data_IF_828747125588
#
_entry.id   IF_828747125588
#
_cell.length_a   1.000
_cell.length_b   1.000
_cell.length_c   1.000
_cell.angle_alpha   90.00
_cell.angle_beta   90.00
_cell.angle_gamma   90.00
#
_symmetry.space_group_name_H-M   'P 1'
#
loop_
_entity.id
_entity.type
_entity.pdbx_description
1 polymer ?
#
# COMPACT_ATOMS: atom_id res chain seq x y z
N UNK A 1 26.47 13.30 4.90
CA UNK A 1 25.22 12.96 4.76
C UNK A 1 25.10 11.64 4.03
N UNK A 2 24.19 10.84 4.55
CA UNK A 2 24.71 8.98 5.18
C UNK A 2 23.33 8.62 3.54
N UNK A 3 23.99 7.84 2.74
CA UNK A 3 23.33 7.33 1.33
C UNK A 3 22.38 6.03 1.72
N UNK A 4 21.12 6.60 1.69
CA UNK A 4 20.52 5.65 2.23
C UNK A 4 19.70 4.10 0.67
N UNK A 5 20.19 3.24 1.27
CA UNK A 5 19.49 2.05 0.35
C UNK A 5 18.11 1.75 0.08
N UNK A 6 17.37 2.00 -0.70
CA UNK A 6 15.42 2.02 -0.25
C UNK A 6 15.07 0.84 -0.77
N UNK A 7 14.75 -0.47 -0.07
CA UNK A 7 14.11 -1.49 -0.70
C UNK A 7 12.32 -1.19 -0.73
N UNK A 8 11.60 -1.82 -1.34
CA UNK A 8 10.02 -1.87 -1.24
C UNK A 8 9.57 -2.32 -2.42
N UNK A 9 8.05 -2.79 -2.45
CA UNK A 9 7.59 -3.62 -3.48
C UNK A 9 7.98 -2.83 -4.68
N UNK A 10 8.48 -2.63 -5.30
CA UNK A 10 8.78 -1.94 -7.06
C UNK A 10 8.55 -2.22 -8.23
N UNK A 11 7.00 -2.39 -7.97
CA UNK A 11 5.71 -3.66 -8.94
C UNK A 11 4.82 -1.94 -9.72
N UNK A 12 5.39 -0.98 -9.61
CA UNK A 12 4.00 0.28 -10.12
C UNK A 12 3.13 0.28 -9.20
N UNK A 13 3.25 -0.15 -8.46
CA UNK A 13 1.79 0.30 -7.00
C UNK A 13 1.72 1.13 -6.68
N UNK A 14 0.72 1.76 -6.48
CA UNK A 14 0.38 3.27 -6.04
C UNK A 14 0.98 3.44 -4.65
N UNK A 15 0.23 2.45 -3.93
CA UNK A 15 0.04 2.45 -2.71
C UNK A 15 1.78 2.02 -1.97
N UNK A 16 2.17 1.53 -2.42
CA UNK A 16 3.64 1.25 -2.51
C UNK A 16 4.67 2.57 -2.60
N UNK A 17 4.54 3.49 -3.55
CA UNK A 17 5.36 4.46 -4.29
C UNK A 17 4.96 5.51 -3.48
N UNK A 18 3.45 5.90 -3.09
CA UNK A 18 3.53 6.91 -2.17
C UNK A 18 4.08 6.63 -0.60
N UNK A 19 4.71 5.51 -0.45
CA UNK A 19 5.91 5.34 0.99
C UNK A 19 6.83 6.17 0.51
N UNK A 20 7.77 5.60 -0.70
CA UNK A 20 8.82 6.03 -1.20
C UNK A 20 8.69 8.02 -1.61
N UNK A 21 7.34 8.16 -1.91
CA UNK A 21 7.23 9.70 -2.54
C UNK A 21 7.63 10.67 -1.04
N UNK A 22 6.85 9.92 0.42
CA UNK A 22 6.60 10.53 1.51
C UNK A 22 8.10 10.45 2.10
N UNK A 23 8.99 9.33 1.65
CA UNK A 23 10.31 9.48 2.69
C UNK A 23 11.22 9.84 1.34
N UNK A 24 11.05 10.21 0.38
CA UNK A 24 11.99 10.70 -0.85
C UNK A 24 11.97 12.95 -0.13
N UNK A 25 10.32 12.81 0.05
CA UNK A 25 10.00 14.37 0.58
C UNK A 25 10.42 14.63 1.95
N UNK A 26 10.32 13.82 2.54
CA UNK A 26 10.91 13.82 4.10
C UNK A 26 12.40 14.17 4.65
N UNK A 27 13.46 13.81 3.45
CA UNK A 27 14.39 13.82 4.05
C UNK A 27 15.45 14.32 2.82
N UNK A 28 16.92 15.24 3.03
CA UNK A 28 17.77 15.55 2.52
C UNK A 28 18.75 14.61 1.96
N UNK A 29 18.73 13.63 2.44
CA UNK A 29 19.79 12.61 2.35
C UNK A 29 19.69 11.97 0.93
N UNK A 30 20.99 11.05 0.11
CA UNK A 30 20.58 10.80 -0.73
C UNK A 30 19.91 9.13 -0.88
N UNK A 31 18.76 8.58 -1.68
CA UNK A 31 18.37 7.54 -1.62
C UNK A 31 19.11 6.99 -3.32
N UNK A 32 19.12 5.39 -2.82
CA UNK A 32 19.80 4.66 -4.13
C UNK A 32 18.37 3.57 -4.18
N UNK A 33 17.60 3.65 -5.37
CA UNK A 33 16.48 2.95 -5.92
C UNK A 33 16.22 1.96 -6.99
N UNK A 34 15.72 0.72 -7.20
CA UNK A 34 15.96 0.11 -7.87
C UNK A 34 15.71 0.54 -9.05
N UNK A 35 15.92 0.55 -10.23
CA UNK A 35 16.46 1.10 -11.43
C UNK A 35 15.10 0.66 -11.94
N UNK A 36 13.86 0.30 -11.75
CA UNK A 36 12.80 -0.34 -12.33
C UNK A 36 11.97 1.04 -11.72
N UNK A 37 12.08 1.79 -10.43
CA UNK A 37 11.58 2.80 -10.33
C UNK A 37 12.23 4.43 -10.92
N UNK A 38 12.32 4.34 -11.82
CA UNK A 38 12.95 5.46 -12.78
C UNK A 38 11.82 6.50 -12.83
N UNK A 39 10.72 6.23 -13.15
CA UNK A 39 9.53 7.33 -13.36
C UNK A 39 9.79 7.89 -11.78
N UNK A 40 9.92 7.43 -10.16
CA UNK A 40 9.58 8.18 -9.12
C UNK A 40 11.11 9.14 -9.48
N UNK A 41 12.59 8.23 -9.78
CA UNK A 41 14.00 8.88 -9.70
C UNK A 41 13.78 10.11 -10.22
N UNK A 42 13.76 10.09 -11.22
CA UNK A 42 13.12 11.36 -11.94
C UNK A 42 12.02 12.33 -11.62
N UNK A 43 11.22 12.33 -10.64
CA UNK A 43 10.53 12.94 -9.80
C UNK A 43 11.55 13.83 -8.38
N UNK A 44 12.86 13.17 -8.49
CA UNK A 44 13.38 13.92 -6.90
C UNK A 44 14.50 13.49 -7.27
N UNK A 45 15.01 14.88 -6.82
CA UNK A 45 16.87 15.06 -7.06
C UNK A 45 17.54 14.49 -5.93
N UNK A 46 17.11 13.65 -5.19
CA UNK A 46 17.87 13.41 -3.70
C UNK A 46 17.52 11.69 -3.90
N UNK A 47 17.14 11.51 -5.63
CA UNK A 47 17.23 9.83 -5.54
C UNK A 47 17.89 9.22 -6.87
N UNK A 48 18.51 8.36 -7.01
CA UNK A 48 19.32 7.90 -8.38
C UNK A 48 19.10 6.05 -8.32
N UNK A 49 18.51 5.73 -9.68
CA UNK A 49 18.69 4.36 -9.98
C UNK A 49 20.31 3.51 -9.92
N UNK A 50 19.86 2.49 -9.62
CA UNK A 50 21.15 1.68 -9.12
C UNK A 50 20.95 0.27 -9.63
N UNK A 51 21.80 -0.21 -10.74
CA UNK A 51 21.94 -1.74 -10.76
C UNK A 51 22.01 -2.74 -9.97
N UNK A 52 23.20 -2.41 -9.13
CA UNK A 52 23.42 -2.76 -7.61
C UNK A 52 22.55 -3.20 -6.98
N UNK A 53 21.71 -1.87 -6.70
CA UNK A 53 20.06 -2.30 -6.15
C UNK A 53 19.07 -3.54 -6.76
N UNK A 54 19.16 -3.34 -8.45
CA UNK A 54 18.50 -3.84 -9.08
C UNK A 54 18.77 -5.71 -8.59
N UNK A 55 20.57 -5.60 -9.08
CA UNK A 55 21.00 -7.05 -8.46
C UNK A 55 20.70 -7.67 -7.25
N UNK A 56 20.81 -6.63 -6.02
CA UNK A 56 20.53 -7.25 -4.85
C UNK A 56 18.63 -7.67 -4.31
N UNK A 57 17.86 -6.47 -4.97
CA UNK A 57 16.37 -7.21 -4.98
C UNK A 57 16.01 -8.04 -6.14
N UNK A 58 16.57 -8.20 -7.37
CA UNK A 58 17.18 -9.92 -8.37
C UNK A 58 16.85 -11.10 -7.21
N UNK A 59 18.52 -10.99 -6.37
CA UNK A 59 18.99 -12.09 -5.70
C UNK A 59 17.71 -12.05 -4.38
N UNK A 60 17.28 -11.26 -3.92
CA UNK A 60 16.33 -11.48 -2.85
C UNK A 60 14.92 -12.07 -3.14
N UNK A 61 14.53 -11.65 -4.64
CA UNK A 61 13.33 -12.53 -5.36
C UNK A 61 13.44 -14.03 -5.33
N UNK A 62 14.91 -14.45 -5.86
CA UNK A 62 15.73 -15.92 -6.63
C UNK A 62 15.32 -16.68 -5.26
N UNK A 63 15.90 -15.78 -3.90
CA UNK A 63 15.89 -16.63 -2.29
C UNK A 63 14.30 -16.98 -2.11
N UNK A 64 13.73 -15.99 -2.42
CA UNK A 64 11.91 -16.19 -2.42
C UNK A 64 11.25 -16.93 -3.36
N UNK A 65 12.09 -17.59 -4.12
CA UNK A 65 11.29 -18.85 -4.91
C UNK A 65 12.27 -19.92 -5.29
N UNK A 66 13.06 -20.62 -4.38
CA UNK A 66 13.52 -21.65 -4.24
C UNK A 66 14.88 -21.86 -4.61
N UNK A 67 15.72 -20.55 -5.41
CA UNK A 67 16.91 -20.81 -6.18
C UNK A 67 17.89 -20.08 -5.04
N UNK A 68 18.91 -21.31 -4.68
CA UNK A 68 20.05 -20.60 -3.89
C UNK A 68 20.78 -19.45 -4.86
N UNK A 69 20.41 -18.32 -4.10
CA UNK A 69 21.82 -17.73 -4.91
C UNK A 69 22.42 -16.82 -3.61
N UNK A 70 23.66 -17.19 -3.51
CA UNK A 70 24.36 -16.44 -2.70
C UNK A 70 24.60 -14.95 -3.18
N UNK A 71 23.64 -14.19 -2.54
CA UNK A 71 23.70 -12.53 -2.94
C UNK A 71 24.96 -12.08 -2.18
N UNK A 72 25.69 -11.58 -2.94
CA UNK A 72 26.78 -11.37 -1.96
C UNK A 72 26.42 -9.47 -1.08
N UNK A 73 27.17 -9.42 0.23
CA UNK A 73 26.46 -8.07 0.88
C UNK A 73 27.07 -6.90 -0.54
N UNK A 74 27.87 -7.44 -0.96
CA UNK A 74 28.91 -6.17 -1.59
C UNK A 74 28.11 -5.71 -2.79
N UNK A 75 26.72 -6.31 -2.82
CA UNK A 75 25.48 -5.56 -3.98
C UNK A 75 24.66 -4.93 -3.35
N UNK A 76 24.98 -4.35 -1.98
CA UNK A 76 24.89 -3.13 -1.52
C UNK A 76 25.22 -2.16 -1.02
N UNK A 77 24.67 -1.50 -1.93
CA UNK A 77 24.94 0.22 -2.28
C UNK A 77 24.60 1.01 -1.05
N UNK A 78 25.37 1.94 0.15
CA UNK A 78 24.67 2.57 0.52
C UNK A 78 25.23 2.47 2.09
N UNK A 79 25.06 3.37 3.11
CA UNK A 79 25.41 3.72 4.55
C UNK A 79 24.43 2.60 5.25
N UNK A 80 23.15 2.41 5.17
CA UNK A 80 22.07 1.84 5.61
C UNK A 80 21.03 1.88 4.84
N UNK A 81 20.38 0.11 5.08
CA UNK A 81 19.37 -0.26 4.35
C UNK A 81 18.02 0.35 4.90
N UNK A 82 17.02 1.15 3.98
CA UNK A 82 15.76 1.19 4.81
C UNK A 82 14.74 0.39 3.72
N UNK A 83 13.97 -0.51 4.24
CA UNK A 83 13.09 -1.12 3.68
C UNK A 83 11.34 -0.67 4.41
N UNK A 84 10.96 -0.50 3.41
CA UNK A 84 9.96 0.39 3.84
C UNK A 84 8.31 -0.01 3.02
N UNK A 85 7.51 -0.49 3.09
CA UNK A 85 6.37 -0.69 2.42
C UNK A 85 4.94 -1.69 3.58
N UNK A 86 4.03 -2.09 3.18
CA UNK A 86 2.83 -2.55 4.08
C UNK A 86 2.88 -3.79 4.07
N UNK A 87 3.03 -4.50 2.87
CA UNK A 87 2.93 -6.14 3.15
C UNK A 87 4.38 -6.89 2.78
N UNK A 88 5.29 -6.38 3.52
CA UNK A 88 6.44 -7.26 3.05
C UNK A 88 6.69 -8.48 3.68
N UNK A 89 6.15 -8.76 4.81
CA UNK A 89 5.89 -10.26 5.62
C UNK A 89 4.86 -10.92 5.48
N UNK A 90 4.29 -11.91 3.89
CA UNK A 90 3.78 -12.34 3.60
C UNK A 90 4.42 -13.84 3.35
N UNK A 91 3.57 -15.07 4.20
CA UNK A 91 4.86 -16.04 3.97
C UNK A 91 4.06 -16.73 2.48
N UNK A 92 5.20 -16.84 1.56
CA UNK A 92 5.07 -17.27 0.42
C UNK A 92 6.15 -18.56 -0.33
N UNK A 93 5.76 -19.43 -0.47
CA UNK A 93 6.99 -20.87 -0.91
C UNK A 93 7.47 -21.65 -0.16
N UNK A 94 8.24 -21.82 -0.23
CA UNK A 94 8.93 -23.24 1.07
C UNK A 94 9.88 -22.62 1.74
N UNK A 95 9.59 -22.98 3.12
CA UNK A 95 10.60 -22.89 4.39
C UNK A 95 11.92 -22.51 3.85
N UNK A 96 12.60 -23.46 3.28
CA UNK A 96 14.13 -23.06 3.06
C UNK A 96 14.15 -22.04 2.66
N UNK A 97 13.32 -21.41 1.96
CA UNK A 97 13.92 -20.19 1.79
C UNK A 97 13.63 -19.07 2.10
N UNK A 98 13.28 -19.21 3.74
CA UNK A 98 12.84 -18.20 4.67
C UNK A 98 14.31 -18.35 5.31
N UNK A 99 14.80 -19.50 5.30
CA UNK A 99 16.08 -19.82 6.12
C UNK A 99 17.29 -19.03 5.49
N UNK A 100 16.99 -18.35 4.47
CA UNK A 100 18.35 -17.95 3.48
C UNK A 100 17.79 -16.19 3.06
N UNK A 101 16.56 -15.95 3.46
CA UNK A 101 16.18 -14.62 3.48
C UNK A 101 16.86 -14.01 4.95
N UNK A 102 16.62 -14.83 5.77
CA UNK A 102 17.01 -14.57 7.48
C UNK A 102 18.87 -14.37 7.16
N UNK A 103 19.80 -15.62 6.44
CA UNK A 103 20.62 -15.72 6.29
C UNK A 103 21.41 -14.27 5.81
N UNK A 104 20.60 -13.72 4.47
CA UNK A 104 20.75 -12.53 3.80
C UNK A 104 20.61 -11.06 4.44
N UNK A 105 19.58 -10.88 5.67
CA UNK A 105 19.56 -10.04 6.61
C UNK A 105 20.86 -10.06 7.76
N UNK A 106 21.31 -10.83 8.35
CA UNK A 106 22.17 -11.58 9.17
C UNK A 106 23.79 -11.31 8.19
N UNK A 107 23.98 -11.23 7.12
CA UNK A 107 25.42 -10.64 6.68
C UNK A 107 24.89 -9.45 5.94
N UNK A 108 24.10 -8.97 6.06
CA UNK A 108 24.48 -7.08 5.79
C UNK A 108 25.33 -6.61 6.95
N UNK A 109 26.18 -5.88 6.71
CA UNK A 109 27.82 -5.36 7.26
C UNK A 109 26.72 -3.97 7.85
N UNK A 110 25.70 -3.25 7.45
CA UNK A 110 25.03 -1.90 7.77
C UNK A 110 24.06 -2.13 8.10
N UNK A 111 23.76 -1.35 9.24
CA UNK A 111 22.01 -0.99 10.13
C UNK A 111 21.14 -1.02 9.04
N UNK A 112 19.86 -1.71 9.45
CA UNK A 112 18.81 -2.29 8.72
C UNK A 112 17.41 -1.32 9.10
N UNK A 113 16.62 -1.00 8.51
CA UNK A 113 15.50 -0.49 9.37
C UNK A 113 14.07 -0.75 8.48
N UNK A 114 13.24 -1.19 9.05
CA UNK A 114 11.78 -1.24 8.76
C UNK A 114 10.74 -0.78 9.28
N UNK A 115 10.08 0.10 8.34
CA UNK A 115 9.10 0.90 7.95
C UNK A 115 7.88 0.66 7.76
N UNK A 116 6.85 0.99 8.76
CA UNK A 116 5.07 0.66 7.53
C UNK A 116 4.55 -0.63 7.59
N UNK A 117 5.43 -1.99 7.89
CA UNK A 117 5.10 -2.72 7.30
C UNK A 117 4.07 -3.54 8.33
N UNK A 118 3.56 -4.67 8.07
CA UNK A 118 2.75 -6.07 9.01
C UNK A 118 2.78 -7.19 8.62
N UNK A 119 2.99 -8.23 9.52
CA UNK A 119 3.55 -9.52 9.33
C UNK A 119 2.44 -9.92 8.77
N UNK A 120 2.12 -11.01 7.85
CA UNK A 120 1.26 -11.94 7.55
C UNK A 120 0.54 -11.65 5.76
N UNK A 121 -0.66 -12.25 5.45
CA UNK A 121 -0.77 -13.42 6.40
C UNK A 121 0.04 -14.59 6.20
N UNK A 122 0.46 -15.21 6.86
CA UNK A 122 1.31 -16.30 7.67
C UNK A 122 0.51 -17.58 7.96
N UNK A 123 1.17 -18.70 7.59
CA UNK A 123 0.42 -20.08 8.29
C UNK A 123 1.33 -20.86 9.04
N UNK A 124 2.85 -20.85 9.13
CA UNK A 124 3.46 -21.78 9.85
C UNK A 124 4.00 -21.08 10.70
N UNK A 125 4.35 -21.50 12.35
CA UNK A 125 4.99 -21.09 12.84
C UNK A 125 6.73 -21.03 12.64
N UNK A 126 7.28 -21.56 11.81
CA UNK A 126 8.67 -21.29 10.69
C UNK A 126 8.81 -19.83 10.51
N UNK A 127 8.07 -19.82 9.67
CA UNK A 127 7.84 -18.76 8.97
C UNK A 127 7.69 -17.02 10.12
N UNK A 128 6.86 -17.14 10.76
CA UNK A 128 6.80 -16.03 11.79
C UNK A 128 8.15 -16.15 12.72
N UNK A 129 8.35 -17.36 13.18
CA UNK A 129 9.73 -16.98 13.79
C UNK A 129 11.32 -16.51 13.02
N UNK A 130 11.44 -16.60 12.16
CA UNK A 130 12.20 -15.68 10.77
C UNK A 130 11.71 -14.69 10.84
N UNK A 131 10.59 -14.05 10.47
CA UNK A 131 10.37 -12.89 10.51
C UNK A 131 10.74 -11.91 11.93
N UNK A 132 10.52 -12.29 13.03
CA UNK A 132 10.87 -12.17 14.32
C UNK A 132 12.60 -12.40 14.44
N UNK A 133 13.31 -13.40 13.82
CA UNK A 133 14.79 -13.25 13.86
C UNK A 133 15.10 -12.16 12.87
N UNK A 134 14.58 -11.66 11.54
CA UNK A 134 14.78 -10.60 11.04
C UNK A 134 14.86 -9.51 11.69
N UNK A 135 13.86 -9.01 12.84
CA UNK A 135 13.21 -8.04 13.19
C UNK A 135 14.49 -8.08 14.63
N UNK A 136 14.89 -8.83 15.17
CA UNK A 136 16.15 -8.78 16.28
C UNK A 136 17.70 -8.51 15.49
N UNK A 137 17.39 -8.24 14.33
CA UNK A 137 18.66 -7.85 14.02
C UNK A 137 18.54 -6.53 13.50
N UNK A 138 17.46 -5.85 13.45
CA UNK A 138 17.08 -4.25 12.54
C UNK A 138 17.38 -3.43 13.55
N UNK A 139 18.27 -2.45 13.55
CA UNK A 139 18.69 -0.89 13.83
C UNK A 139 16.84 -0.69 14.46
N UNK A 140 15.91 -0.76 14.14
CA UNK A 140 14.71 -0.39 13.74
C UNK A 140 13.48 -1.22 13.47
N UNK A 141 12.40 -1.31 13.51
CA UNK A 141 11.28 -1.88 13.40
C UNK A 141 10.10 -1.40 13.92
N UNK A 142 9.21 -0.45 12.84
CA UNK A 142 8.01 0.28 13.28
C UNK A 142 7.08 -0.49 12.17
N UNK A 143 6.16 -1.00 12.78
CA UNK A 143 5.13 -1.97 12.63
C UNK A 143 3.38 -1.07 12.61
N UNK A 144 2.47 -1.16 11.71
CA UNK A 144 1.64 0.00 11.50
C UNK A 144 0.38 -0.82 12.27
N UNK A 145 0.26 -2.28 12.35
CA UNK A 145 -1.19 -2.27 13.53
C UNK A 145 -0.68 -3.24 14.57
N UNK A 146 -1.47 -3.63 15.54
CA UNK A 146 -1.85 -3.97 16.90
C UNK A 146 -1.47 -5.69 16.68
N UNK A 147 -2.02 -6.04 15.88
CA UNK A 147 -1.49 -7.44 15.34
C UNK A 147 -0.32 -7.99 15.21
N UNK A 148 0.30 -7.19 14.21
CA UNK A 148 1.55 -7.31 13.90
C UNK A 148 2.59 -7.15 15.09
N UNK A 149 2.19 -5.70 15.91
CA UNK A 149 2.72 -5.58 16.83
C UNK A 149 2.82 -6.65 18.17
N UNK A 150 1.33 -7.18 18.29
CA UNK A 150 1.49 -8.24 19.42
C UNK A 150 2.07 -9.40 18.90
N UNK A 151 2.54 -9.99 17.36
CA UNK A 151 3.32 -11.24 17.60
C UNK A 151 4.93 -10.64 17.39
N UNK A 152 5.50 -9.54 17.92
CA UNK A 152 6.92 -9.05 17.95
C UNK A 152 7.37 -8.26 18.80
N UNK A 153 6.04 -7.89 19.96
CA UNK A 153 6.28 -6.63 21.19
C UNK A 153 7.70 -6.86 22.24
N UNK A 154 8.32 -8.26 22.27
CA UNK A 154 8.86 -8.86 23.10
C UNK A 154 10.22 -8.66 22.78
N UNK A 155 10.61 -8.19 21.35
CA UNK A 155 11.60 -7.41 20.47
C UNK A 155 11.73 -6.06 20.64
N UNK A 156 12.71 -5.67 21.44
CA UNK A 156 12.85 -4.47 21.70
C UNK A 156 12.85 -3.43 20.78
N UNK A 157 13.75 -3.85 19.71
CA UNK A 157 13.77 -2.64 18.13
C UNK A 157 12.12 -2.75 17.97
N UNK A 158 11.09 -3.39 18.25
CA UNK A 158 9.86 -3.71 17.60
C UNK A 158 9.02 -2.56 18.21
N UNK A 159 8.57 -1.47 17.49
CA UNK A 159 7.13 -0.46 18.21
C UNK A 159 6.61 -0.59 17.22
N UNK A 160 5.26 0.11 17.55
CA UNK A 160 4.23 0.32 16.66
C UNK A 160 3.52 2.00 16.67
N UNK A 161 2.96 2.66 14.86
CA UNK A 161 2.81 3.57 14.87
C UNK A 161 1.74 3.18 13.60
N UNK A 162 0.84 3.86 13.70
CA UNK A 162 -0.20 4.47 12.18
C UNK A 162 0.49 4.14 10.82
N UNK A 163 -0.64 4.15 9.70
CA UNK A 163 0.26 3.29 8.76
C UNK A 163 1.13 4.78 7.97
N UNK A 164 2.34 4.89 7.48
CA UNK A 164 2.72 6.11 7.04
C UNK A 164 2.17 7.03 5.78
N UNK A 165 0.85 6.24 5.04
CA UNK A 165 0.92 7.46 4.17
C UNK A 165 -0.33 8.64 5.06
N UNK A 166 -0.44 8.43 5.93
CA UNK A 166 -1.13 9.75 7.20
C UNK A 166 -0.49 10.60 7.47
N UNK A 167 0.85 10.46 6.90
CA UNK A 167 1.40 11.20 6.93
C UNK A 167 2.17 12.28 5.63
N UNK A 168 1.44 11.77 4.51
CA UNK A 168 1.19 12.89 3.27
C UNK A 168 0.89 14.42 3.11
N UNK A 169 1.77 14.96 2.67
CA UNK A 169 1.24 16.23 2.67
C UNK A 169 0.46 16.27 1.22
N UNK A 170 -1.11 16.89 1.68
CA UNK A 170 -2.11 17.14 0.92
C UNK A 170 -1.55 18.59 -0.03
N UNK A 171 -1.06 19.69 0.36
CA UNK A 171 -1.00 21.08 0.38
C UNK A 171 -0.70 21.21 -1.32
N UNK A 172 -0.02 19.74 -2.01
CA UNK A 172 0.21 19.86 -3.23
C UNK A 172 -1.40 19.85 -3.87
N UNK A 173 -2.26 19.40 -3.37
CA UNK A 173 -3.60 18.32 -4.54
C UNK A 173 -4.55 18.96 -3.57
N UNK A 174 -4.80 20.57 -4.36
CA UNK A 174 -6.41 20.98 -4.26
C UNK A 174 -7.70 20.02 -3.55
N UNK A 175 -8.07 20.24 -2.88
CA UNK A 175 -9.23 18.90 -2.51
C UNK A 175 -10.80 20.03 -3.26
N UNK A 176 -11.63 19.12 -4.18
CA UNK A 176 -12.62 19.85 -4.53
C UNK A 176 -13.78 18.65 -4.41
N UNK A 177 -14.93 18.92 -4.66
CA UNK A 177 -15.52 17.95 -5.08
C UNK A 177 -16.65 18.41 -6.67
N UNK A 178 -15.82 17.42 -7.90
CA UNK A 178 -16.17 17.53 -8.76
C UNK A 178 -17.38 16.52 -9.25
N UNK A 179 -18.07 16.15 -8.29
CA UNK A 179 -19.34 15.31 -8.64
C UNK A 179 -18.94 13.88 -9.01
N UNK A 180 -17.41 13.22 -9.21
CA UNK A 180 -16.43 12.07 -9.46
C UNK A 180 -16.61 10.97 -7.94
N UNK A 181 -17.05 10.14 -8.25
CA UNK A 181 -17.17 8.93 -7.31
C UNK A 181 -15.83 8.28 -8.11
N UNK A 182 -14.67 7.88 -7.01
CA UNK A 182 -13.45 7.17 -6.96
C UNK A 182 -13.66 5.72 -6.56
N UNK A 183 -13.80 4.47 -7.72
CA UNK A 183 -13.51 3.11 -6.91
C UNK A 183 -12.18 2.46 -7.69
N UNK A 184 -11.60 2.04 -6.56
CA UNK A 184 -10.37 1.30 -6.77
C UNK A 184 -10.74 -0.04 -6.54
N UNK A 185 -10.09 -0.62 -7.60
CA UNK A 185 -10.59 -2.24 -8.30
C UNK A 185 -8.94 -2.57 -8.00
N UNK A 186 -9.62 -3.83 -7.38
CA UNK A 186 -8.40 -4.64 -7.07
C UNK A 186 -8.76 -6.43 -8.85
N UNK A 187 -7.95 -6.97 -8.77
CA UNK A 187 -8.13 -8.30 -9.43
C UNK A 187 -8.68 -9.38 -8.34
N UNK A 188 -9.88 -9.42 -8.23
CA UNK A 188 -10.06 -10.36 -6.94
C UNK A 188 -9.65 -12.72 -7.49
N UNK A 189 -9.89 -12.53 -9.04
CA UNK A 189 -9.18 -13.51 -9.59
C UNK A 189 -8.14 -13.75 -8.83
N UNK A 190 -7.10 -12.92 -8.19
CA UNK A 190 -5.57 -13.47 -7.86
C UNK A 190 -5.66 -14.15 -6.06
N UNK A 191 -7.09 -13.67 -5.58
CA UNK A 191 -7.20 -13.87 -4.40
C UNK A 191 -8.31 -14.96 -4.03
N UNK A 192 -9.53 -15.17 -4.91
CA UNK A 192 -10.63 -15.99 -4.76
C UNK A 192 -11.03 -16.51 -5.65
N UNK A 193 -11.73 -17.52 -5.83
CA UNK A 193 -12.09 -18.20 -7.07
C UNK A 193 -13.04 -17.65 -7.84
N UNK A 194 -12.77 -17.97 -9.05
CA UNK A 194 -13.73 -17.95 -10.53
C UNK A 194 -15.42 -17.02 -9.84
N UNK A 195 -15.83 -17.77 -9.10
CA UNK A 195 -17.53 -17.40 -8.51
C UNK A 195 -17.11 -16.09 -7.48
N UNK A 196 -16.99 -16.21 -6.73
CA UNK A 196 -16.35 -14.44 -5.46
C UNK A 196 -15.84 -13.77 -6.62
N UNK A 197 -14.87 -13.99 -7.30
CA UNK A 197 -14.57 -13.08 -8.43
C UNK A 197 -15.40 -12.25 -9.67
N UNK A 198 -16.45 -13.53 -10.14
CA UNK A 198 -17.68 -12.75 -10.62
C UNK A 198 -18.62 -11.80 -9.93
N UNK A 199 -19.05 -12.06 -9.13
CA UNK A 199 -19.77 -11.60 -7.98
C UNK A 199 -18.66 -10.27 -7.08
N UNK A 200 -18.00 -10.32 -7.12
CA UNK A 200 -17.16 -8.98 -7.24
C UNK A 200 -16.99 -8.12 -8.03
N UNK A 201 -16.66 -8.33 -9.46
CA UNK A 201 -16.87 -7.21 -10.43
C UNK A 201 -18.42 -7.30 -10.52
N UNK A 202 -19.42 -7.99 -10.44
CA UNK A 202 -20.73 -7.66 -10.65
C UNK A 202 -21.59 -6.61 -9.47
N UNK A 203 -20.78 -6.97 -8.46
CA UNK A 203 -21.15 -5.90 -6.83
C UNK A 203 -20.61 -4.77 -7.38
N UNK A 204 -19.28 -4.27 -7.75
CA UNK A 204 -18.67 -2.83 -7.82
C UNK A 204 -19.73 -2.11 -9.23
N UNK A 205 -19.99 -3.01 -10.40
CA UNK A 205 -20.88 -2.37 -11.47
C UNK A 205 -22.11 -2.09 -11.09
N UNK A 206 -22.43 -2.71 -9.73
CA UNK A 206 -24.31 -2.66 -9.38
C UNK A 206 -24.03 -1.31 -8.43
N UNK A 207 -22.97 -0.80 -7.96
CA UNK A 207 -22.39 0.27 -7.00
C UNK A 207 -22.33 1.55 -8.09
N UNK A 208 -21.23 1.28 -9.18
CA UNK A 208 -21.40 2.23 -10.09
C UNK A 208 -22.25 2.72 -10.67
N UNK A 209 -23.25 1.55 -11.18
CA UNK A 209 -24.91 1.64 -11.70
C UNK A 209 -25.66 2.31 -11.08
N UNK A 210 -25.95 2.58 -9.53
CA UNK A 210 -26.84 2.96 -8.92
C UNK A 210 -25.72 4.79 -8.55
N UNK A 211 -24.87 4.60 -8.56
CA UNK A 211 -24.11 5.94 -8.30
C UNK A 211 -24.53 6.75 -9.36
N UNK A 212 -24.65 6.50 -10.31
CA UNK A 212 -25.00 7.37 -12.06
C UNK A 212 -26.40 7.45 -11.98
N UNK A 213 -27.10 6.25 -11.69
CA UNK A 213 -28.82 6.47 -11.54
C UNK A 213 -29.09 7.37 -10.97
N UNK A 214 -28.70 7.79 -9.30
CA UNK A 214 -28.89 8.51 -8.10
C UNK A 214 -29.06 9.79 -8.53
N UNK A 215 -27.76 10.27 -9.32
CA UNK A 215 -27.04 11.72 -9.88
C UNK A 215 -26.67 11.68 -10.99
N UNK A 216 -27.79 12.45 -11.81
CA UNK A 216 -27.46 12.53 -13.32
C UNK A 216 -26.29 14.09 -14.09
N UNK A 217 -25.54 13.88 -12.91
CA UNK A 217 -24.54 14.37 -13.29
C UNK A 217 -22.95 13.93 -12.46
N UNK A 218 -23.59 12.93 -11.50
CA UNK A 218 -21.70 12.53 -11.23
C UNK A 218 -21.46 11.43 -12.21
N UNK A 219 -19.77 11.48 -11.68
CA UNK A 219 -19.24 10.51 -12.89
C UNK A 219 -18.32 9.23 -11.97
N UNK A 220 -18.12 8.28 -12.63
CA UNK A 220 -17.42 7.18 -12.05
C UNK A 220 -16.01 7.20 -12.52
N UNK A 221 -14.87 6.95 -11.47
CA UNK A 221 -13.24 6.72 -12.21
C UNK A 221 -13.27 5.34 -11.05
N UNK A 222 -12.89 4.32 -12.50
CA UNK A 222 -12.68 3.00 -11.93
C UNK A 222 -10.72 3.60 -12.00
N UNK A 223 -10.60 3.08 -10.87
CA UNK A 223 -8.99 3.49 -10.88
C UNK A 223 -8.43 1.85 -10.58
N UNK A 224 -7.12 1.59 -11.17
CA UNK A 224 -6.43 0.98 -11.06
C UNK A 224 -4.88 1.44 -10.03
N UNK A 225 -4.50 0.37 -9.28
CA UNK A 225 -3.30 0.77 -8.48
C UNK A 225 -2.08 -0.25 -9.15
N UNK A 226 -1.98 -0.89 -9.83
CA UNK A 226 -1.28 -2.05 -10.00
C UNK A 226 -1.81 -2.90 -10.91
N UNK A 227 -0.98 -2.26 -12.02
CA UNK A 227 -1.43 -3.10 -13.18
C UNK A 227 -0.93 -4.59 -13.55
N UNK A 228 0.30 -4.79 -12.67
CA UNK A 228 1.19 -6.53 -12.62
C UNK A 228 -0.27 -7.51 -11.51
N UNK A 229 -0.98 -6.80 -10.79
CA UNK A 229 -1.91 -7.39 -10.27
C UNK A 229 -3.10 -7.27 -10.79
N UNK A 230 -3.40 -6.83 -11.92
CA UNK A 230 -4.36 -7.55 -13.05
C UNK A 230 -5.64 -5.95 -12.89
N UNK A 231 -5.54 -5.25 -12.06
CA UNK A 231 -6.29 -4.10 -11.59
C UNK A 231 -7.02 -3.35 -13.38
N UNK A 232 -6.34 -3.10 -14.14
CA UNK A 232 -6.63 -2.70 -14.83
C UNK A 232 -7.82 -3.90 -15.77
N UNK A 233 -7.29 -4.94 -16.10
CA UNK A 233 -8.33 -5.91 -16.80
C UNK A 233 -9.75 -5.79 -16.07
N UNK A 234 -9.09 -5.71 -14.89
CA UNK A 234 -10.53 -5.92 -13.56
C UNK A 234 -11.54 -4.58 -13.96
N UNK A 235 -10.76 -3.85 -14.10
CA UNK A 235 -11.41 -2.53 -14.14
C UNK A 235 -12.32 -2.62 -15.95
N UNK A 236 -11.88 -2.97 -16.76
CA UNK A 236 -11.99 -3.02 -18.00
C UNK A 236 -13.54 -3.70 -18.38
N UNK A 237 -13.32 -5.28 -17.11
CA UNK A 237 -13.84 -6.21 -17.21
C UNK A 237 -15.78 -5.95 -16.71
N UNK A 238 -15.13 -5.11 -15.01
CA UNK A 238 -16.42 -4.17 -14.84
C UNK A 238 -17.25 -3.08 -15.47
N UNK A 239 -16.33 -2.24 -16.47
CA UNK A 239 -17.27 -1.07 -17.58
C UNK A 239 -17.60 -2.10 -17.85
N UNK A 240 -17.50 -3.35 -18.47
CA UNK A 240 -18.23 -3.48 -19.73
C UNK A 240 -19.33 -4.45 -19.52
N UNK A 241 -20.13 -4.41 -17.83
CA UNK A 241 -21.02 -4.90 -16.82
C UNK A 241 -21.74 -3.64 -16.94
N UNK A 242 -21.52 -2.64 -17.04
CA UNK A 242 -22.76 -1.14 -17.06
C UNK A 242 -23.37 -1.04 -18.44
N UNK A 243 -24.61 -1.01 -17.85
CA UNK A 243 -25.47 -0.59 -18.56
C UNK A 243 -24.91 0.47 -20.24
N UNK A 244 -24.63 0.46 -21.49
CA UNK A 244 -24.11 0.83 -22.68
C UNK A 244 -24.43 2.46 -22.29
N UNK A 245 -25.49 3.27 -21.69
CA UNK A 245 -25.78 4.48 -21.75
C UNK A 245 -25.44 4.94 -20.53
N UNK A 246 -24.91 4.51 -19.64
CA UNK A 246 -23.79 4.92 -18.22
C UNK A 246 -22.32 4.92 -18.78
N UNK A 247 -21.97 3.59 -19.36
CA UNK A 247 -20.42 3.80 -19.54
C UNK A 247 -19.80 4.96 -20.32
N UNK A 248 -20.51 5.93 -20.97
CA UNK A 248 -19.98 6.85 -21.09
C UNK A 248 -19.38 8.39 -20.02
N UNK A 249 -19.82 8.17 -18.73
CA UNK A 249 -19.87 8.33 -17.57
C UNK A 249 -19.18 7.73 -16.49
N UNK A 250 -18.17 6.95 -16.95
CA UNK A 250 -17.45 6.09 -16.29
C UNK A 250 -15.50 6.21 -16.76
N UNK A 251 -14.74 6.74 -16.30
CA UNK A 251 -13.82 6.33 -16.56
C UNK A 251 -12.47 5.68 -16.17
N UNK A 252 -11.90 5.18 -16.63
CA UNK A 252 -10.63 4.32 -16.24
C UNK A 252 -9.41 5.20 -15.50
N UNK A 253 -8.93 5.50 -14.58
CA UNK A 253 -7.69 5.64 -14.39
C UNK A 253 -6.77 4.59 -14.34
N UNK A 254 -5.71 4.69 -14.97
CA UNK A 254 -4.72 4.15 -14.86
C UNK A 254 -3.49 4.12 -14.72
N UNK A 255 -3.17 3.61 -13.47
CA UNK A 255 -1.89 4.04 -12.79
C UNK A 255 -1.14 3.37 -13.04
N UNK A 256 0.27 4.31 -13.94
CA UNK A 256 1.39 3.99 -14.56
C UNK A 256 3.01 4.89 -13.97
N UNK A 257 2.67 5.22 -12.68
CA UNK A 257 4.02 5.19 -11.99
C UNK A 257 3.95 7.42 -11.63
N UNK A 258 2.96 7.80 -12.51
CA UNK A 258 2.20 9.28 -12.19
C UNK A 258 1.23 9.07 -10.58
N UNK A 259 2.18 10.00 -9.72
CA UNK A 259 1.85 9.53 -8.14
C UNK A 259 0.78 10.64 -8.03
N UNK A 260 0.97 11.98 -8.98
CA UNK A 260 0.63 13.17 -8.49
C UNK A 260 -0.60 13.08 -9.29
N UNK A 261 -1.18 12.85 -10.64
CA UNK A 261 -2.35 12.65 -11.26
C UNK A 261 -3.24 11.36 -10.43
N UNK A 262 -2.60 10.92 -10.16
CA UNK A 262 -3.10 9.63 -8.95
C UNK A 262 -4.02 10.32 -7.83
N UNK A 263 -3.23 11.27 -7.02
CA UNK A 263 -3.63 11.68 -5.59
C UNK A 263 -4.41 12.89 -6.00
N UNK A 264 -4.12 13.80 -7.16
CA UNK A 264 -5.15 14.46 -7.32
C UNK A 264 -6.47 14.08 -7.76
N UNK A 265 -6.50 13.07 -8.75
CA UNK A 265 -8.07 12.27 -9.16
C UNK A 265 -8.18 11.60 -7.48
N UNK A 266 -7.90 11.44 -6.72
CA UNK A 266 -8.25 11.01 -5.36
C UNK A 266 -8.69 12.03 -4.70
N UNK A 267 -8.29 13.37 -4.37
CA UNK A 267 -8.43 14.87 -3.85
C UNK A 267 -9.59 15.25 -4.21
N UNK A 268 -9.78 14.94 -5.65
CA UNK A 268 -10.91 15.92 -6.70
C UNK A 268 -12.55 15.07 -6.34
N UNK A 269 -12.72 13.70 -6.03
CA UNK A 269 -13.64 12.84 -5.55
C UNK A 269 -14.58 12.98 -4.50
N UNK A 270 -15.88 13.11 -4.96
CA UNK A 270 -17.12 13.65 -3.91
C UNK A 270 -16.61 12.47 -2.57
N UNK A 271 -16.35 11.34 -3.12
CA UNK A 271 -16.30 9.60 -2.38
C UNK A 271 -14.99 8.62 -3.10
N UNK A 272 -14.98 7.89 -2.25
CA UNK A 272 -13.81 7.08 -2.68
C UNK A 272 -14.53 5.30 -1.68
N UNK A 273 -14.47 4.45 -2.95
CA UNK A 273 -14.65 3.15 -2.50
C UNK A 273 -13.63 2.27 -2.99
N UNK A 274 -12.96 1.92 -1.48
CA UNK A 274 -11.71 1.34 -1.47
C UNK A 274 -11.74 -0.06 -1.58
N UNK A 275 -11.19 -0.77 -2.65
CA UNK A 275 -10.75 -2.12 -2.68
C UNK A 275 -8.99 -2.47 -2.29
N UNK A 276 -8.20 -1.29 -2.84
CA UNK A 276 -6.96 -1.07 -2.44
C UNK A 276 -6.95 -0.06 -0.86
N UNK A 277 -6.21 -0.76 0.00
CA UNK A 277 -6.19 -0.16 1.13
C UNK A 277 -5.53 1.27 0.90
N UNK A 278 -5.02 1.20 -0.05
CA UNK A 278 -4.37 2.80 0.36
C UNK A 278 -5.32 3.75 -0.24
N UNK A 279 -5.79 3.40 -1.21
CA UNK A 279 -7.31 4.68 -1.67
C UNK A 279 -8.04 4.96 -0.30
N UNK A 280 -8.46 3.96 0.70
CA UNK A 280 -8.82 4.53 1.54
C UNK A 280 -8.44 5.20 2.60
N UNK A 281 -6.80 4.88 2.93
CA UNK A 281 -6.22 5.71 3.74
C UNK A 281 -6.11 7.51 2.80
N UNK A 282 -5.44 6.85 1.72
CA UNK A 282 -5.52 8.71 1.11
C UNK A 282 -7.28 9.21 0.75
N UNK A 283 -7.93 8.79 0.79
CA UNK A 283 -9.48 9.26 0.83
C UNK A 283 -9.66 9.79 2.34
N UNK A 284 -9.19 9.63 3.51
CA UNK A 284 -8.95 9.85 5.15
C UNK A 284 -8.19 10.94 4.84
N UNK A 285 -7.04 10.78 4.08
CA UNK A 285 -5.84 12.33 4.31
C UNK A 285 -6.57 13.45 3.62
N UNK A 286 -7.20 12.86 2.67
CA UNK A 286 -7.66 14.30 1.89
C UNK A 286 -9.47 14.42 2.31
N UNK A 287 -9.72 14.03 3.36
CA UNK A 287 -10.68 14.69 4.14
C UNK A 287 -12.49 13.82 2.97
N UNK A 288 -11.92 12.84 2.68
CA UNK A 288 -12.97 11.92 1.65
C UNK A 288 -14.19 11.18 2.67
N UNK A 289 -15.11 11.13 2.23
CA UNK A 289 -16.14 10.04 2.28
C UNK A 289 -15.45 8.27 1.99
N UNK A 290 -15.56 7.59 2.71
CA UNK A 290 -15.08 6.19 2.32
C UNK A 290 -15.96 5.39 2.63
N UNK A 291 -15.67 4.06 1.84
CA UNK A 291 -16.72 3.06 1.79
C UNK A 291 -15.20 1.59 1.36
N UNK A 292 -15.07 1.41 2.34
CA UNK A 292 -13.81 0.47 2.32
C UNK A 292 -14.46 -1.00 1.92
N UNK A 293 -13.84 -1.84 0.88
CA UNK A 293 -13.78 -2.97 0.73
C UNK A 293 -12.97 -3.52 0.38
N UNK A 294 -13.30 -4.73 1.90
CA UNK A 294 -11.95 -5.50 2.65
C UNK A 294 -12.18 -6.67 1.82
N UNK A 295 -11.39 -7.38 1.61
CA UNK A 295 -10.82 -8.50 1.07
C UNK A 295 -9.92 -9.84 1.78
N UNK A 296 -9.32 -9.32 3.32
CA UNK A 296 -8.90 -9.63 3.98
C UNK A 296 -9.04 -9.15 5.69
N UNK A 297 -8.77 -10.04 6.57
CA UNK A 297 -8.73 -9.26 8.11
C UNK A 297 -7.82 -8.30 7.98
N UNK A 298 -6.37 -8.53 7.63
CA UNK A 298 -5.94 -7.40 7.57
C UNK A 298 -6.47 -5.63 7.22
N UNK A 299 -7.36 -5.45 6.52
CA UNK A 299 -7.95 -4.66 6.25
C UNK A 299 -8.99 -4.42 7.20
N UNK A 300 -9.58 -4.88 7.88
CA UNK A 300 -10.80 -5.17 8.75
C UNK A 300 -9.91 -4.87 10.27
N UNK A 301 -8.80 -5.19 10.58
CA UNK A 301 -7.87 -5.06 12.06
C UNK A 301 -7.06 -3.43 11.69
N UNK A 302 -7.01 -3.63 10.68
CA UNK A 302 -6.17 -1.88 10.66
C UNK A 302 -7.08 -0.65 10.42
N UNK A 303 -8.62 -1.15 10.00
CA UNK A 303 -9.73 0.16 9.93
C UNK A 303 -10.55 0.17 11.13
N UNK A 304 -9.94 -1.25 12.45
CA UNK A 304 -10.57 -1.09 13.85
C UNK A 304 -9.19 -0.34 14.66
N UNK A 305 -7.78 -0.45 14.11
CA UNK A 305 -6.60 0.52 15.32
C UNK A 305 -6.81 1.50 14.85
N UNK A 306 -7.52 1.99 13.67
CA UNK A 306 -7.57 3.51 13.31
C UNK A 306 -9.06 3.79 13.74
N UNK A 307 -9.82 3.20 14.26
CA UNK A 307 -11.19 3.60 14.88
C UNK A 307 -12.34 4.14 13.77
N UNK A 308 -12.37 3.19 12.50
CA UNK A 308 -13.39 3.64 11.77
C UNK A 308 -14.80 2.97 12.18
N UNK A 309 -15.72 4.17 12.12
CA UNK A 309 -17.13 3.74 11.86
C UNK A 309 -17.83 3.33 11.24
N UNK A 310 -17.39 4.10 9.88
CA UNK A 310 -18.11 4.08 8.89
C UNK A 310 -18.54 2.45 8.56
N UNK A 311 -19.27 2.08 7.40
CA UNK A 311 -19.54 1.17 6.80
C UNK A 311 -18.52 0.45 5.93
N UNK A 312 -18.35 -0.92 6.19
CA UNK A 312 -17.11 -1.89 5.89
C UNK A 312 -17.91 -2.96 4.59
N UNK A 313 -17.84 -3.16 3.59
CA UNK A 313 -17.98 -4.03 2.69
C UNK A 313 -16.84 -5.42 2.67
N UNK A 314 -17.33 -6.56 3.11
CA UNK A 314 -16.53 -7.46 2.96
C UNK A 314 -16.59 -8.62 1.75
N UNK A 315 -16.19 -8.94 1.27
CA UNK A 315 -15.76 -9.64 -0.36
C UNK A 315 -16.40 -11.21 0.16
N UNK A 316 -16.04 -11.62 1.54
CA UNK A 316 -15.95 -13.09 1.90
C UNK A 316 -17.56 -13.37 2.18
N UNK A 317 -17.99 -11.86 2.21
CA UNK A 317 -19.81 -12.67 2.86
C UNK A 317 -20.29 -11.22 1.50
N UNK A 318 -20.06 -11.42 0.02
CA UNK A 318 -20.58 -10.60 -0.81
C UNK A 318 -22.16 -10.58 -0.93
N UNK A 319 -22.32 -11.89 -0.59
CA UNK A 319 -23.97 -12.27 -1.00
C UNK A 319 -24.97 -11.79 -0.04
N UNK A 320 -24.80 -11.46 1.61
CA UNK A 320 -25.43 -10.45 2.30
C UNK A 320 -25.19 -8.85 2.15
N UNK A 321 -24.35 -8.55 0.84
CA UNK A 321 -24.75 -7.46 0.71
C UNK A 321 -25.55 -6.84 -0.67
N UNK A 322 -26.01 -5.77 -0.26
CA UNK A 322 -26.73 -4.92 -1.09
C UNK A 322 -26.47 -3.78 -1.65
N UNK A 323 -25.57 -3.39 -2.75
CA UNK A 323 -25.29 -1.59 -2.83
C UNK A 323 -26.61 -0.91 -2.79
N UNK A 324 -27.61 -1.23 -2.37
CA UNK A 324 -29.02 -0.39 -2.54
C UNK A 324 -29.15 0.22 -1.09
N UNK A 325 -28.38 -0.44 -0.12
CA UNK A 325 -28.26 -0.19 1.01
C UNK A 325 -27.37 1.56 1.49
N UNK A 326 -26.13 1.20 0.58
CA UNK A 326 -25.69 2.34 0.82
C UNK A 326 -25.82 3.71 0.80
N UNK A 327 -25.85 4.71 1.76
CA UNK A 327 -26.59 6.23 1.65
C UNK A 327 -24.81 6.57 1.80
N UNK A 328 -23.97 7.67 0.54
CA UNK A 328 -22.70 8.32 0.81
C UNK A 328 -22.89 9.43 1.46
N UNK A 329 -24.40 10.57 1.88
CA UNK A 329 -24.29 10.93 2.36
C UNK A 329 -24.14 11.08 3.68
N UNK A 330 -24.50 9.81 4.52
CA UNK A 330 -25.04 9.67 5.85
C UNK A 330 -23.72 9.11 6.91
N UNK A 331 -22.05 8.83 5.26
CA UNK A 331 -21.15 8.16 5.80
C UNK A 331 -20.62 9.52 6.40
N UNK A 332 -19.67 9.41 7.25
CA UNK A 332 -19.36 10.62 7.84
C UNK A 332 -17.72 10.74 7.56
N UNK A 333 -17.15 11.72 7.48
CA UNK A 333 -15.68 12.06 7.25
C UNK A 333 -14.99 11.96 8.47
N UNK A 334 -13.92 10.78 8.38
CA UNK A 334 -13.32 10.42 9.75
C UNK A 334 -12.32 11.47 10.01
N UNK A 335 -12.07 12.52 11.26
CA UNK A 335 -11.19 12.78 11.99
C UNK A 335 -9.68 11.92 12.08
N UNK A 336 -8.45 12.80 11.23
CA UNK A 336 -7.58 11.80 11.31
C UNK A 336 -6.64 12.61 11.90
N UNK A 337 -6.91 13.65 12.46
CA UNK A 337 -5.51 14.25 13.41
C UNK A 337 -5.41 13.39 14.54
N UNK A 338 -5.74 12.39 15.52
CA UNK A 338 -4.81 12.00 16.18
C UNK A 338 -3.49 10.64 15.52
N UNK A 339 -4.34 10.17 14.80
CA UNK A 339 -3.74 9.18 13.71
C UNK A 339 -2.45 9.80 12.51
N UNK A 340 -2.27 11.10 12.40
CA UNK A 340 -1.55 11.49 12.02
C UNK A 340 -0.30 11.88 13.05
N UNK A 341 -0.68 12.86 14.07
CA UNK A 341 0.43 12.40 15.36
C UNK A 341 1.06 10.72 15.39
N UNK A 342 0.08 9.81 15.45
CA UNK A 342 0.76 8.62 15.83
C UNK A 342 1.86 8.10 14.15
N UNK A 343 1.22 8.48 13.20
CA UNK A 343 1.74 7.73 12.37
C UNK A 343 3.06 8.59 11.91
N UNK A 344 3.31 9.87 12.82
CA UNK A 344 5.08 10.22 12.73
C UNK A 344 5.48 9.73 13.66
N UNK A 345 5.46 8.51 14.10
CA UNK A 345 6.13 7.79 15.29
C UNK A 345 6.62 6.79 14.29
N UNK A 346 5.97 6.51 12.76
CA UNK A 346 7.16 5.57 12.24
C UNK A 346 8.48 6.01 11.69
N UNK A 347 9.04 7.18 11.71
CA UNK A 347 9.98 7.96 11.87
C UNK A 347 11.15 8.23 12.52
N UNK A 348 10.23 8.07 14.24
CA UNK A 348 11.14 8.96 15.23
C UNK A 348 12.61 8.50 15.13
N UNK A 349 13.09 7.18 15.05
CA UNK A 349 14.35 6.80 15.20
C UNK A 349 15.09 6.75 13.45
N UNK A 350 14.48 6.86 12.59
CA UNK A 350 15.04 7.45 11.47
C UNK A 350 15.49 8.60 11.46
N UNK A 351 14.30 9.75 11.89
CA UNK A 351 14.45 11.02 12.30
C UNK A 351 15.90 11.48 12.78
N UNK A 352 16.45 10.54 14.19
CA UNK A 352 17.98 10.81 14.22
C UNK A 352 18.95 10.59 13.82
N UNK A 353 18.76 9.97 12.74
CA UNK A 353 19.67 9.23 11.87
C UNK A 353 19.78 9.99 10.53
N UNK A 354 18.60 10.41 9.45
CA UNK A 354 18.70 10.98 9.05
C UNK A 354 18.44 12.83 8.84
N UNK A 355 18.82 13.46 7.96
CA UNK A 355 18.92 14.56 7.95
C UNK A 355 17.29 15.50 6.96
N UNK A 356 16.31 15.63 7.85
CA UNK A 356 15.05 16.13 7.38
C UNK A 356 15.22 17.52 6.23
N UNK A 357 13.88 17.37 5.40
CA UNK A 357 13.86 18.89 4.72
C UNK A 357 13.19 19.59 5.95
N UNK A 358 13.62 20.83 6.05
CA UNK A 358 13.14 21.58 6.82
C UNK A 358 11.89 22.95 6.06
#
# INVERSE_FOLDING_TARGET
MKTVSLRYYDAVNLGDDLFVKIVLERYRNSFIISSRSRYIVQCYDNARASVASDLFNRAMRYVRRGRAVVAPARFFAGDLLLYIGGSLFIEQGNPTLWSQEQQLYRRLSHPYYILGSNIGPYRSPEFLEMVRSIFRGAADVCVRDSYSYDLAKDIPQVRRATDIVLTLDVAPYPTSDNGSYVISVIDATQKFDATVAAKYDKMIAALATRLLANDNTATVTLMSFCKKEGDEAACERILAQLPTTLQQRVSIHRYRGDIDSALQTLAQARAIIGSRFHANIAGMVFGKKILPIAYSDKTINILADMQYTGPVVDIRTIDDFDPATINFDAIAVQDISHLKLLAEGQFQVLDTVLERRV
#
